data_IF_523587640823
#
_entry.id   IF_523587640823
#
_cell.length_a   1.000
_cell.length_b   1.000
_cell.length_c   1.000
_cell.angle_alpha   90.00
_cell.angle_beta   90.00
_cell.angle_gamma   90.00
#
_symmetry.space_group_name_H-M   'P 1'
#
loop_
_entity.id
_entity.type
_entity.pdbx_description
1 polymer ?
#
# COMPACT_ATOMS: atom_id res chain seq x y z
N UNK A 1 -23.84 12.14 9.16
CA UNK A 1 -23.19 11.26 8.96
C UNK A 1 -21.80 12.17 10.06
N UNK A 2 -21.67 12.90 10.14
CA UNK A 2 -20.75 13.46 11.39
C UNK A 2 -20.41 12.95 12.50
N UNK A 3 -21.87 12.65 13.20
CA UNK A 3 -22.33 11.77 14.63
C UNK A 3 -21.58 10.53 14.68
N UNK A 4 -21.55 9.73 13.23
CA UNK A 4 -21.27 8.14 13.67
C UNK A 4 -19.63 8.43 13.66
N UNK A 5 -19.00 9.28 13.23
CA UNK A 5 -17.85 9.12 12.94
C UNK A 5 -16.89 9.58 14.72
N UNK A 6 -18.01 10.51 14.96
CA UNK A 6 -17.45 11.26 16.35
C UNK A 6 -17.33 10.13 17.74
N UNK A 7 -19.09 9.71 17.42
CA UNK A 7 -19.22 8.70 18.70
C UNK A 7 -17.64 7.04 19.60
N UNK A 8 -17.17 6.81 18.38
CA UNK A 8 -16.26 6.22 18.65
C UNK A 8 -15.05 6.94 19.76
N UNK A 9 -14.61 8.44 18.94
CA UNK A 9 -13.56 9.02 20.02
C UNK A 9 -14.60 9.66 21.41
N UNK A 10 -15.61 9.70 21.38
CA UNK A 10 -15.96 10.54 22.54
C UNK A 10 -15.84 9.15 24.03
N UNK A 11 -16.12 7.72 23.64
CA UNK A 11 -16.26 7.15 24.29
C UNK A 11 -14.65 6.61 24.15
N UNK A 12 -13.65 6.83 24.41
CA UNK A 12 -12.23 6.62 24.11
C UNK A 12 -12.07 6.43 25.48
N UNK A 13 -12.88 8.03 26.36
CA UNK A 13 -12.53 7.98 27.41
C UNK A 13 -13.12 6.52 28.55
N UNK A 14 -14.05 5.99 27.82
CA UNK A 14 -14.62 4.91 28.86
C UNK A 14 -13.50 3.45 28.70
N UNK A 15 -12.45 3.89 27.61
CA UNK A 15 -11.70 2.65 27.51
C UNK A 15 -10.62 2.37 28.63
N UNK A 16 -10.26 0.87 29.04
CA UNK A 16 -9.39 1.01 29.96
C UNK A 16 -8.10 1.31 28.98
N UNK A 17 -7.58 0.79 28.23
CA UNK A 17 -6.45 0.84 27.33
C UNK A 17 -6.75 0.93 26.00
N UNK A 18 -5.81 1.64 25.29
CA UNK A 18 -6.13 1.78 23.71
C UNK A 18 -4.57 1.19 22.76
N UNK A 19 -5.10 0.24 22.12
CA UNK A 19 -3.78 -0.38 21.58
C UNK A 19 -3.73 0.28 20.04
N UNK A 20 -2.37 0.55 19.89
CA UNK A 20 -2.17 1.41 18.44
C UNK A 20 -0.68 0.85 18.07
N UNK A 21 -1.32 0.58 16.37
CA UNK A 21 0.08 -0.30 15.88
C UNK A 21 0.84 0.85 15.36
N UNK A 22 1.77 1.10 16.20
CA UNK A 22 3.01 2.10 16.23
C UNK A 22 4.08 1.35 16.95
N UNK A 23 5.10 2.28 17.41
CA UNK A 23 6.22 2.05 17.74
C UNK A 23 6.75 3.31 18.30
N UNK A 24 7.57 3.79 19.45
CA UNK A 24 7.44 4.91 19.80
C UNK A 24 8.75 5.47 18.89
N UNK A 25 9.53 4.62 18.38
CA UNK A 25 11.01 5.25 17.36
C UNK A 25 9.54 5.86 16.30
N UNK A 26 8.87 5.49 16.12
CA UNK A 26 7.82 6.05 14.92
C UNK A 26 7.18 7.50 15.14
N UNK A 27 6.36 7.37 16.25
CA UNK A 27 5.85 8.21 17.12
C UNK A 27 6.10 8.93 18.39
N UNK A 28 7.11 9.06 18.52
CA UNK A 28 7.70 9.35 20.11
C UNK A 28 6.91 10.59 20.69
N UNK A 29 6.56 11.90 20.10
CA UNK A 29 6.63 13.04 20.29
C UNK A 29 4.33 12.82 20.79
N UNK A 30 4.11 12.23 19.69
CA UNK A 30 2.58 12.22 19.51
C UNK A 30 2.05 11.24 20.48
N UNK A 31 2.86 9.91 20.56
CA UNK A 31 2.79 9.04 21.94
C UNK A 31 3.49 9.45 23.35
N UNK A 32 3.93 10.46 23.67
CA UNK A 32 4.80 11.19 24.72
C UNK A 32 3.09 12.41 25.03
N UNK A 33 2.76 13.16 24.47
CA UNK A 33 1.85 14.00 24.56
C UNK A 33 0.53 12.87 24.74
N UNK A 34 -0.03 12.21 24.33
CA UNK A 34 -1.24 11.58 24.78
C UNK A 34 -0.79 10.41 25.88
N UNK A 35 0.47 10.19 27.02
CA UNK A 35 0.96 9.75 27.42
C UNK A 35 0.49 11.36 28.64
N UNK A 36 1.18 12.29 28.81
CA UNK A 36 1.18 13.35 29.18
C UNK A 36 -0.88 13.78 29.84
N UNK A 37 -1.27 13.12 28.51
CA UNK A 37 -3.00 13.92 28.82
C UNK A 37 -3.82 12.58 29.73
N UNK A 38 -2.91 11.68 30.54
CA UNK A 38 -3.42 9.99 30.95
C UNK A 38 -3.85 9.60 30.58
N UNK A 39 -4.16 9.25 28.97
CA UNK A 39 -4.52 8.07 28.26
C UNK A 39 -3.59 7.15 28.36
N UNK A 40 -4.12 5.56 29.17
CA UNK A 40 -3.65 4.42 28.91
C UNK A 40 -3.78 3.99 27.62
N UNK A 41 -2.53 4.24 26.62
CA UNK A 41 -2.23 3.85 25.56
C UNK A 41 -0.88 2.60 25.21
N UNK A 42 -0.93 1.95 24.79
CA UNK A 42 0.20 1.04 24.41
C UNK A 42 -0.01 0.85 22.38
N UNK A 43 1.53 1.56 22.18
CA UNK A 43 2.13 1.43 21.30
C UNK A 43 2.82 -0.04 21.04
N UNK A 44 1.80 -1.12 20.53
CA UNK A 44 2.32 -2.22 20.26
C UNK A 44 2.47 -2.78 18.82
N UNK A 45 2.97 -2.13 17.75
CA UNK A 45 3.28 -2.52 16.24
C UNK A 45 4.73 -2.47 16.19
N UNK A 46 5.10 -3.22 14.99
CA UNK A 46 4.18 -2.84 13.84
C UNK A 46 3.61 -4.54 14.00
N UNK A 47 2.44 -4.38 14.28
CA UNK A 47 1.30 -6.35 13.37
C UNK A 47 1.84 -6.01 11.92
N UNK A 48 2.73 -6.86 11.76
CA UNK A 48 2.51 -7.17 10.33
C UNK A 48 1.98 -8.56 10.05
N UNK A 49 1.72 -8.75 8.77
CA UNK A 49 0.81 -10.12 8.42
C UNK A 49 2.31 -11.07 8.36
N UNK A 50 1.55 -12.39 9.17
CA UNK A 50 2.39 -13.48 9.40
C UNK A 50 3.40 -14.18 8.40
N UNK A 51 3.23 -13.90 7.27
CA UNK A 51 4.20 -14.01 6.07
C UNK A 51 5.26 -13.34 6.22
N UNK A 52 5.13 -12.32 6.51
CA UNK A 52 6.50 -11.35 6.68
C UNK A 52 7.62 -11.80 8.01
N UNK A 53 6.74 -12.66 8.58
CA UNK A 53 7.91 -13.08 9.81
C UNK A 53 8.23 -14.53 9.90
N UNK A 54 8.18 -15.21 8.96
CA UNK A 54 8.18 -16.33 8.49
C UNK A 54 9.43 -16.40 7.68
N UNK A 55 10.68 -17.07 7.74
CA UNK A 55 11.46 -16.95 7.09
C UNK A 55 11.72 -18.58 5.66
N UNK A 56 10.59 -18.99 5.76
CA UNK A 56 10.28 -20.01 5.20
C UNK A 56 9.79 -19.39 3.67
N UNK A 57 10.21 -19.83 2.74
CA UNK A 57 10.07 -20.03 1.45
C UNK A 57 8.72 -20.68 1.11
N UNK A 58 7.39 -20.39 1.83
CA UNK A 58 6.26 -21.33 1.11
C UNK A 58 5.77 -20.52 0.21
N UNK A 59 6.16 -21.15 -0.87
CA UNK A 59 5.60 -20.20 -2.27
C UNK A 59 3.66 -20.62 -2.09
N UNK A 60 3.22 -20.52 -0.55
CA UNK A 60 1.77 -21.22 -0.50
C UNK A 60 1.31 -20.02 0.87
N UNK A 61 1.96 -19.10 0.69
CA UNK A 61 1.84 -17.70 1.81
C UNK A 61 0.60 -17.13 0.89
N UNK A 62 -0.26 -18.35 0.71
CA UNK A 62 -2.11 -17.28 0.98
C UNK A 62 -2.65 -16.33 1.97
N UNK A 63 -1.56 -15.29 2.09
CA UNK A 63 -1.73 -14.85 3.42
C UNK A 63 -3.54 -13.53 3.18
N UNK A 64 -4.50 -14.22 3.20
CA UNK A 64 -5.76 -13.73 3.52
C UNK A 64 -6.31 -13.26 3.62
N UNK A 65 -5.37 -11.47 3.45
CA UNK A 65 -6.22 -10.52 3.64
C UNK A 65 -6.88 -9.84 2.79
N UNK A 66 -6.38 -9.70 1.66
CA UNK A 66 -7.00 -9.39 -0.18
C UNK A 66 -8.51 -10.05 0.08
N UNK A 67 -9.02 -8.89 0.10
CA UNK A 67 -10.24 -9.96 -0.90
C UNK A 67 -10.84 -9.72 -1.92
N UNK A 68 -9.27 -9.89 -2.98
CA UNK A 68 -9.59 -10.00 -4.41
C UNK A 68 -7.91 -11.31 -4.69
N UNK A 69 -8.16 -12.06 -5.63
CA UNK A 69 -7.07 -12.30 -6.55
C UNK A 69 -5.93 -11.87 -5.94
N UNK A 70 -4.45 -12.47 -5.78
CA UNK A 70 -3.16 -11.56 -6.15
C UNK A 70 -2.75 -12.85 -7.26
N UNK A 71 -2.80 -11.49 -8.18
CA UNK A 71 -1.50 -11.77 -9.08
C UNK A 71 0.06 -12.10 -8.71
N UNK A 72 0.51 -13.94 -8.97
CA UNK A 72 1.56 -14.24 -8.82
C UNK A 72 2.25 -13.53 -9.71
N UNK A 73 1.94 -13.59 -11.04
CA UNK A 73 2.55 -13.35 -12.17
C UNK A 73 3.40 -12.31 -11.89
N UNK A 74 3.19 -10.98 -11.26
CA UNK A 74 3.98 -9.66 -11.45
C UNK A 74 4.75 -10.00 -10.15
N UNK A 75 5.30 -10.84 -9.43
CA UNK A 75 6.49 -11.66 -8.60
C UNK A 75 7.59 -11.62 -9.82
N UNK A 76 6.98 -13.12 -10.58
CA UNK A 76 8.13 -13.78 -11.64
C UNK A 76 8.20 -12.42 -12.45
N UNK A 77 7.92 -11.41 -13.09
CA UNK A 77 8.24 -10.05 -13.55
C UNK A 77 9.34 -9.48 -12.63
N UNK A 78 8.90 -9.09 -11.35
CA UNK A 78 10.11 -8.63 -10.89
C UNK A 78 11.26 -9.04 -10.51
N UNK A 79 11.25 -10.26 -10.51
CA UNK A 79 12.81 -11.42 -10.78
C UNK A 79 13.56 -11.23 -11.76
N UNK A 80 12.57 -10.67 -13.07
CA UNK A 80 13.66 -10.14 -14.27
C UNK A 80 14.26 -8.77 -14.13
N UNK A 81 13.89 -7.82 -13.26
CA UNK A 81 14.23 -6.31 -13.15
C UNK A 81 15.52 -6.41 -12.17
N UNK A 82 16.06 -5.35 -11.92
CA UNK A 82 17.39 -4.79 -11.59
C UNK A 82 17.40 -4.75 -9.68
N UNK A 83 18.14 -4.86 -9.40
CA UNK A 83 17.77 -4.33 -8.06
C UNK A 83 17.80 -2.78 -7.71
N UNK A 84 16.76 -2.48 -6.90
CA UNK A 84 16.37 -1.34 -6.38
C UNK A 84 15.74 -0.22 -7.63
N UNK A 85 15.24 -1.11 -8.50
CA UNK A 85 15.12 -0.15 -10.32
C UNK A 85 13.55 0.25 -10.13
N UNK A 86 12.81 -0.89 -9.50
CA UNK A 86 10.85 -0.60 -9.88
C UNK A 86 10.71 0.46 -8.91
N UNK A 87 9.77 1.07 -9.82
CA UNK A 87 8.71 1.84 -9.17
C UNK A 87 7.22 1.44 -8.85
N UNK A 88 7.17 0.56 -7.70
CA UNK A 88 6.04 0.05 -7.21
C UNK A 88 5.16 1.09 -6.65
N UNK A 89 3.62 1.65 -7.24
CA UNK A 89 2.83 1.88 -7.23
C UNK A 89 0.95 1.32 -7.01
N UNK A 90 0.53 1.70 -6.09
CA UNK A 90 -0.45 1.26 -5.69
C UNK A 90 -1.35 2.58 -4.59
N UNK A 91 -2.24 2.37 -4.77
CA UNK A 91 -3.20 3.30 -4.09
C UNK A 91 -4.23 3.59 -2.94
N UNK A 92 -4.20 1.55 -2.59
CA UNK A 92 -4.68 1.63 -1.55
C UNK A 92 -6.31 1.45 -1.79
N UNK A 93 -7.40 1.07 -0.78
CA UNK A 93 -8.66 1.10 -1.25
C UNK A 93 -9.61 1.94 -1.07
N UNK A 94 -9.14 3.14 -0.37
CA UNK A 94 -10.08 4.22 0.21
C UNK A 94 -10.13 5.59 -1.11
N UNK A 95 -8.52 5.73 -1.88
CA UNK A 95 -8.13 6.39 -2.45
C UNK A 95 -8.72 6.69 -3.62
N UNK A 96 -9.19 7.84 -4.68
CA UNK A 96 -9.04 8.46 -5.83
C UNK A 96 -8.63 9.52 -6.34
N UNK A 97 -8.46 9.64 -7.52
CA UNK A 97 -7.93 10.38 -8.38
C UNK A 97 -8.43 10.90 -9.30
N UNK A 98 -8.36 12.52 -9.15
CA UNK A 98 -9.09 13.24 -9.90
C UNK A 98 -8.68 12.83 -11.68
N UNK A 99 -9.13 13.04 -12.67
CA UNK A 99 -8.97 12.88 -14.47
C UNK A 99 -7.38 13.46 -14.43
N UNK A 100 -7.63 14.87 -14.09
CA UNK A 100 -6.44 15.76 -14.30
C UNK A 100 -5.13 15.00 -13.21
N UNK A 101 -5.28 14.84 -12.55
CA UNK A 101 -4.52 14.62 -11.12
C UNK A 101 -3.87 12.90 -11.69
N UNK A 102 -4.67 12.05 -12.33
CA UNK A 102 -4.33 11.04 -12.68
C UNK A 102 -3.31 10.78 -14.49
N UNK A 103 -4.22 12.15 -15.05
CA UNK A 103 -3.36 12.31 -16.44
C UNK A 103 -2.02 12.51 -16.25
N UNK A 104 -2.25 13.56 -15.01
CA UNK A 104 -0.64 14.31 -14.96
C UNK A 104 0.56 12.82 -14.17
N UNK A 105 0.40 11.90 -13.20
CA UNK A 105 0.63 11.28 -13.00
C UNK A 105 1.24 10.17 -14.23
N UNK A 106 0.08 9.99 -15.05
CA UNK A 106 0.83 8.95 -16.12
C UNK A 106 1.80 9.25 -17.23
N UNK A 107 1.78 10.72 -17.53
CA UNK A 107 2.72 11.37 -17.99
C UNK A 107 4.53 11.81 -17.39
N UNK A 108 3.87 11.50 -15.93
CA UNK A 108 5.42 11.64 -15.05
C UNK A 108 6.09 10.11 -15.12
N UNK A 109 5.36 8.88 -15.04
CA UNK A 109 5.81 8.19 -14.64
C UNK A 109 6.09 7.50 -16.76
N UNK A 110 5.48 8.13 -17.55
CA UNK A 110 5.91 7.89 -18.83
C UNK A 110 7.07 8.23 -18.92
N UNK A 111 7.22 9.85 -18.75
CA UNK A 111 8.89 10.59 -18.38
C UNK A 111 9.82 9.97 -17.96
N UNK A 112 9.50 9.03 -16.40
CA UNK A 112 10.62 9.11 -15.54
C UNK A 112 11.31 7.57 -16.38
N UNK A 113 11.02 6.85 -17.71
CA UNK A 113 11.38 6.14 -18.02
C UNK A 113 11.96 4.77 -17.42
N UNK A 114 11.43 4.48 -16.31
CA UNK A 114 11.51 3.39 -15.42
C UNK A 114 10.99 2.27 -15.32
N UNK A 115 10.78 0.86 -14.57
CA UNK A 115 10.07 -0.18 -14.65
C UNK A 115 9.24 0.11 -13.43
N UNK A 116 8.11 -0.24 -14.54
CA UNK A 116 7.26 -0.07 -13.32
C UNK A 116 6.00 -0.93 -12.99
N UNK A 117 6.18 -1.07 -11.59
CA UNK A 117 4.75 -2.14 -11.23
C UNK A 117 3.35 -1.03 -10.68
N UNK A 118 2.40 -1.09 -11.08
CA UNK A 118 1.30 -0.40 -11.01
C UNK A 118 -0.33 -1.07 -10.87
N UNK A 119 -0.05 -1.09 -9.40
CA UNK A 119 -2.10 -1.84 -9.07
C UNK A 119 -2.60 -0.85 -9.31
N UNK A 120 -3.64 -0.90 -10.25
CA UNK A 120 -4.76 -0.01 -10.20
C UNK A 120 -5.99 -0.84 -10.53
N UNK A 121 -7.04 -0.28 -9.20
CA UNK A 121 -8.10 -1.50 -9.17
C UNK A 121 -8.96 -0.72 -10.36
N UNK A 122 -10.35 -1.94 -10.29
CA UNK A 122 -10.84 -1.59 -11.83
C UNK A 122 -12.07 -0.49 -11.26
N UNK A 123 -12.32 -0.32 -10.30
CA UNK A 123 -13.41 0.73 -9.72
C UNK A 123 -12.22 2.31 -9.41
N UNK A 124 -11.50 2.49 -10.05
CA UNK A 124 -10.82 3.87 -9.90
C UNK A 124 -11.27 4.66 -11.04
N UNK A 125 -11.49 3.67 -12.33
CA UNK A 125 -12.35 4.38 -13.19
C UNK A 125 -12.79 3.32 -14.20
N UNK A 126 -13.75 3.77 -15.03
CA UNK A 126 -15.14 3.13 -15.32
C UNK A 126 -13.82 2.43 -16.38
N UNK A 127 -12.75 2.99 -17.33
CA UNK A 127 -12.21 1.72 -18.44
C UNK A 127 -10.61 2.89 -17.82
N UNK A 128 -9.83 1.92 -16.57
CA UNK A 128 -7.87 2.19 -17.26
C UNK A 128 -7.70 2.31 -18.25
N UNK A 129 -8.14 1.15 -19.11
CA UNK A 129 -7.66 0.49 -20.79
C UNK A 129 -7.98 2.21 -21.70
N UNK A 130 -9.02 2.87 -21.57
CA UNK A 130 -9.22 4.08 -22.53
C UNK A 130 -8.52 5.49 -22.09
N UNK A 131 -7.66 5.31 -20.68
CA UNK A 131 -7.23 6.48 -20.04
C UNK A 131 -5.60 6.27 -20.32
N UNK A 132 -5.27 5.31 -20.38
CA UNK A 132 -3.75 4.94 -20.37
C UNK A 132 -3.27 4.59 -21.68
N UNK A 133 -2.17 5.78 -22.09
CA UNK A 133 -1.75 5.91 -22.80
C UNK A 133 -1.11 4.24 -23.99
N UNK A 134 -1.00 4.03 -25.04
CA UNK A 134 -1.12 2.83 -25.59
C UNK A 134 0.62 2.38 -25.42
N UNK A 135 1.28 3.36 -25.36
CA UNK A 135 2.73 3.21 -25.06
C UNK A 135 2.97 2.89 -23.99
N UNK A 136 2.00 3.12 -22.84
CA UNK A 136 2.07 2.55 -21.16
C UNK A 136 1.11 1.00 -21.33
N UNK A 137 0.73 1.00 -22.33
CA UNK A 137 -0.12 -0.80 -22.26
C UNK A 137 0.64 -1.79 -22.73
N UNK A 138 1.29 -1.59 -23.93
CA UNK A 138 2.53 -2.27 -24.92
C UNK A 138 3.85 -2.37 -24.29
N UNK A 139 4.25 -1.96 -23.23
CA UNK A 139 5.71 -1.63 -22.48
C UNK A 139 6.00 -2.61 -21.75
N UNK A 140 7.10 -3.31 -22.12
CA UNK A 140 7.60 -4.60 -21.55
C UNK A 140 8.37 -3.77 -19.75
N UNK A 141 8.48 -2.61 -19.83
CA UNK A 141 9.08 -1.91 -18.53
C UNK A 141 7.71 -1.64 -17.52
N UNK A 142 6.92 -1.85 -17.83
CA UNK A 142 5.27 -1.71 -17.18
C UNK A 142 4.65 -3.05 -16.61
N UNK A 143 4.17 -3.46 -15.76
CA UNK A 143 3.54 -4.34 -15.41
C UNK A 143 2.07 -3.70 -14.97
N UNK A 144 0.49 -3.77 -15.47
CA UNK A 144 -0.30 -2.98 -14.70
C UNK A 144 -1.16 -4.63 -14.09
N UNK A 145 -1.70 -4.11 -12.99
CA UNK A 145 -2.59 -5.75 -12.34
C UNK A 145 -3.52 -4.80 -11.24
N UNK A 146 -4.86 -5.33 -11.13
CA UNK A 146 -5.50 -4.86 -10.18
C UNK A 146 -5.43 -5.09 -8.58
N UNK A 147 -4.55 -5.98 -8.77
CA UNK A 147 -4.34 -6.49 -6.75
C UNK A 147 -2.89 -6.91 -6.72
N UNK A 148 -2.25 -6.56 -5.89
CA UNK A 148 -0.93 -7.59 -5.53
C UNK A 148 -0.82 -8.06 -4.75
N UNK A 149 0.03 -9.04 -4.57
CA UNK A 149 0.55 -9.84 -3.07
C UNK A 149 2.05 -8.75 -2.35
N UNK A 150 1.38 -7.51 -1.82
CA UNK A 150 2.13 -6.26 -1.71
C UNK A 150 2.83 -6.73 0.01
N UNK A 151 2.83 -8.01 0.78
CA UNK A 151 4.11 -8.35 1.71
C UNK A 151 4.88 -8.85 0.77
N UNK A 152 4.64 -9.73 -0.26
CA UNK A 152 6.04 -9.73 -1.41
C UNK A 152 6.52 -8.85 -2.15
N UNK A 153 5.87 -7.74 -2.84
CA UNK A 153 6.41 -6.68 -3.61
C UNK A 153 7.38 -5.91 -2.52
N UNK A 154 6.77 -5.50 -1.47
CA UNK A 154 7.47 -4.77 -0.33
C UNK A 154 8.67 -5.49 0.23
N UNK A 155 9.07 -6.92 -0.09
CA UNK A 155 9.79 -7.33 0.32
C UNK A 155 11.40 -7.77 -0.86
N UNK A 156 10.81 -7.67 -1.79
CA UNK A 156 11.31 -7.83 -3.33
C UNK A 156 12.65 -6.97 -3.29
N UNK A 157 14.04 -7.44 -3.79
CA UNK A 157 15.11 -6.53 -4.00
C UNK A 157 14.99 -5.80 -5.30
N UNK A 158 13.89 -5.75 -6.23
CA UNK A 158 13.72 -5.23 -7.03
C UNK A 158 13.15 -3.85 -6.66
N UNK A 159 12.24 -3.86 -5.91
CA UNK A 159 11.53 -2.80 -5.71
C UNK A 159 12.42 -1.81 -4.47
N UNK A 160 12.46 -0.52 -5.25
CA UNK A 160 12.87 0.50 -4.47
C UNK A 160 11.90 1.83 -3.73
N UNK A 161 10.80 1.86 -4.09
CA UNK A 161 9.72 2.99 -3.25
C UNK A 161 8.94 2.21 -3.21
N UNK A 162 7.49 2.17 -2.74
CA UNK A 162 6.65 1.98 -2.31
C UNK A 162 5.58 3.25 -1.66
N UNK A 163 4.63 3.29 -2.30
CA UNK A 163 3.25 3.85 -1.92
C UNK A 163 2.96 5.31 -2.04
N UNK A 164 2.28 5.84 -2.94
CA UNK A 164 1.55 7.35 -3.34
C UNK A 164 0.71 7.51 -1.66
N UNK A 165 -0.07 6.94 -1.17
CA UNK A 165 -0.66 7.36 0.02
C UNK A 165 -0.51 6.09 0.77
N UNK A 166 -0.48 6.77 2.19
CA UNK A 166 -1.00 6.28 3.55
C UNK A 166 -2.44 6.19 3.64
#
# INVERSE_FOLDING_TARGET
MYNFKLRPFQRLQEAKSILINTFDDLERDVLKALNDDKINLFAAGPFLPPALLSKEDSRDNRTGTGLWPEDQECITWLENQKESSVLCISFGSIASLSDIQFKELVLGLEASQKPILWAIRPNLKDSIESVLPKSFLESDHVYLTSWVPQTLILSHKSVKILQIRC
#
